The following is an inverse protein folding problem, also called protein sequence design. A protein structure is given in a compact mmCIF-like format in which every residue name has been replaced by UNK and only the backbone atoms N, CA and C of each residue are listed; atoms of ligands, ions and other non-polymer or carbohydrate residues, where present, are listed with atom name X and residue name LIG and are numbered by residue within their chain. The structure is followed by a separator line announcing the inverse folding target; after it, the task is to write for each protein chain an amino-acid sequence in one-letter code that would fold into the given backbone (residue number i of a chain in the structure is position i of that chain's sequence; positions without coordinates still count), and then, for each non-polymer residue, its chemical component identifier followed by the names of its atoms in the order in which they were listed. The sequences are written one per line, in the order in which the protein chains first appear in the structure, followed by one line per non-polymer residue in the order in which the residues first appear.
data_IF_891697297091
#
_entry.id   IF_891697297091
#
_cell.length_a   1.000
_cell.length_b   1.000
_cell.length_c   1.000
_cell.angle_alpha   90.00
_cell.angle_beta   90.00
_cell.angle_gamma   90.00
#
_symmetry.space_group_name_H-M   'P 1'
#
loop_
_entity.id
_entity.type
_entity.pdbx_description
1 polymer ?
#
# COMPACT_ATOMS: atom_id res chain seq x y z
N UNK A 1 54.43 -47.18 -26.67
CA UNK A 1 54.05 -45.73 -26.85
C UNK A 1 53.01 -45.45 -25.59
N UNK A 2 53.08 -44.45 -25.12
CA UNK A 2 52.86 -43.71 -23.65
C UNK A 2 52.21 -42.47 -24.93
N UNK A 3 50.89 -42.45 -24.76
CA UNK A 3 49.97 -41.42 -25.31
C UNK A 3 50.03 -40.14 -24.22
N UNK A 4 50.62 -39.13 -24.05
CA UNK A 4 50.37 -37.90 -23.26
C UNK A 4 49.33 -37.41 -24.04
N UNK A 5 48.23 -37.27 -22.70
CA UNK A 5 46.94 -36.55 -23.05
C UNK A 5 47.12 -34.75 -22.19
N UNK A 6 47.60 -33.77 -23.34
CA UNK A 6 47.54 -32.29 -22.39
C UNK A 6 46.15 -31.96 -22.29
N UNK A 7 45.81 -31.88 -21.24
CA UNK A 7 44.82 -30.73 -21.06
C UNK A 7 44.86 -29.90 -21.15
N UNK A 8 44.57 -29.17 -21.80
CA UNK A 8 44.83 -27.35 -21.95
C UNK A 8 43.99 -26.95 -21.06
N UNK A 9 44.42 -25.95 -19.65
CA UNK A 9 43.32 -25.24 -19.39
C UNK A 9 42.76 -23.85 -19.91
N UNK A 10 40.97 -23.66 -20.16
CA UNK A 10 40.78 -22.69 -20.67
C UNK A 10 40.19 -22.13 -19.36
N UNK A 11 41.12 -21.12 -19.19
CA UNK A 11 41.09 -19.83 -17.97
C UNK A 11 39.82 -19.19 -18.34
N UNK A 12 38.00 -19.44 -17.75
CA UNK A 12 37.09 -18.54 -18.30
C UNK A 12 37.29 -17.45 -17.27
N UNK A 13 37.98 -16.07 -17.15
CA UNK A 13 38.08 -14.72 -17.27
C UNK A 13 36.43 -14.65 -16.86
N UNK A 14 35.97 -14.75 -15.97
CA UNK A 14 34.35 -14.00 -15.13
C UNK A 14 35.22 -12.75 -15.55
N UNK A 15 34.30 -11.47 -16.42
CA UNK A 15 34.26 -10.72 -15.97
C UNK A 15 33.19 -10.10 -15.39
N UNK A 16 33.91 -9.83 -14.04
CA UNK A 16 32.44 -9.22 -12.97
C UNK A 16 32.40 -7.62 -13.50
N UNK A 17 31.36 -7.65 -14.55
CA UNK A 17 30.86 -6.51 -14.90
C UNK A 17 30.52 -5.70 -13.96
N UNK A 18 30.88 -4.85 -13.60
CA UNK A 18 30.31 -3.88 -12.45
C UNK A 18 29.07 -3.04 -13.48
N UNK A 19 28.01 -2.88 -11.85
CA UNK A 19 27.41 -2.53 -12.89
C UNK A 19 27.41 -1.20 -12.89
N UNK A 20 27.04 -0.67 -14.15
CA UNK A 20 27.24 0.93 -14.29
C UNK A 20 26.69 1.60 -13.58
N UNK A 21 27.01 2.65 -12.80
CA UNK A 21 26.82 3.49 -11.89
C UNK A 21 26.83 5.21 -12.63
N UNK A 22 25.76 5.71 -12.31
CA UNK A 22 25.46 7.29 -12.83
C UNK A 22 24.79 8.48 -11.58
N UNK A 23 26.02 9.15 -11.42
CA UNK A 23 25.92 9.98 -10.35
C UNK A 23 25.20 11.13 -10.80
N UNK A 24 23.95 11.60 -10.29
CA UNK A 24 22.86 12.35 -10.40
C UNK A 24 23.66 13.39 -10.70
N UNK A 25 24.97 13.99 -9.67
CA UNK A 25 25.67 15.16 -9.48
C UNK A 25 26.28 15.49 -10.80
N UNK A 26 27.05 14.27 -11.70
CA UNK A 26 27.42 14.47 -12.74
C UNK A 26 26.78 15.23 -13.73
N UNK A 27 25.28 14.87 -13.60
CA UNK A 27 24.21 15.26 -14.43
C UNK A 27 24.00 16.69 -14.12
N UNK A 28 24.48 17.45 -12.80
CA UNK A 28 24.48 19.15 -12.67
C UNK A 28 23.44 18.74 -11.59
N UNK A 29 22.97 17.72 -10.64
CA UNK A 29 22.18 17.51 -9.60
C UNK A 29 22.82 18.21 -8.40
N UNK A 30 22.04 19.37 -7.86
CA UNK A 30 22.59 20.01 -6.30
C UNK A 30 22.31 19.64 -5.11
N UNK A 31 22.27 19.12 -4.19
CA UNK A 31 21.93 18.88 -2.79
C UNK A 31 21.65 19.91 -1.84
N UNK A 32 21.16 21.17 -2.66
CA UNK A 32 21.01 22.48 -1.67
C UNK A 32 19.78 22.69 -1.21
N UNK A 33 18.65 21.71 -1.83
CA UNK A 33 17.43 21.76 -1.00
C UNK A 33 16.60 22.87 -1.60
N UNK A 34 16.96 23.53 -2.82
CA UNK A 34 16.29 24.52 -3.60
C UNK A 34 16.39 24.41 -4.89
N UNK A 35 17.60 24.12 -5.64
CA UNK A 35 18.14 23.54 -7.46
C UNK A 35 16.55 22.64 -7.40
N UNK A 36 15.90 22.52 -8.65
CA UNK A 36 15.19 21.59 -8.98
C UNK A 36 16.13 20.85 -9.86
N UNK A 37 16.17 20.03 -9.58
CA UNK A 37 16.78 18.82 -9.74
C UNK A 37 16.55 17.96 -10.90
N UNK A 38 14.83 17.34 -11.29
CA UNK A 38 14.25 16.97 -12.23
C UNK A 38 14.98 16.64 -13.15
N UNK A 39 15.52 17.72 -13.99
CA UNK A 39 15.87 17.06 -15.56
C UNK A 39 17.17 16.81 -15.31
N UNK A 40 18.12 16.68 -14.32
CA UNK A 40 19.30 16.59 -14.17
C UNK A 40 18.91 15.45 -14.02
N UNK A 41 18.23 14.24 -12.48
CA UNK A 41 17.94 12.96 -12.31
C UNK A 41 16.94 12.21 -13.44
N UNK A 42 16.48 12.82 -14.23
CA UNK A 42 15.69 12.29 -15.16
C UNK A 42 16.97 12.15 -16.50
N UNK A 43 17.35 12.47 -16.83
CA UNK A 43 18.41 12.38 -17.60
C UNK A 43 19.56 11.71 -17.23
N UNK A 44 20.14 11.22 -16.24
CA UNK A 44 21.07 9.96 -15.32
C UNK A 44 20.21 8.72 -16.01
N UNK A 45 18.73 8.45 -15.54
CA UNK A 45 17.60 7.56 -15.76
C UNK A 45 17.43 7.14 -16.82
N UNK A 46 17.78 8.08 -17.44
CA UNK A 46 17.38 7.69 -19.18
C UNK A 46 18.99 7.25 -19.99
N UNK A 47 19.76 7.79 -18.98
CA UNK A 47 20.76 7.47 -20.05
C UNK A 47 21.39 6.01 -19.18
N UNK A 48 21.22 5.79 -18.48
CA UNK A 48 21.15 4.37 -17.89
C UNK A 48 20.84 3.35 -18.34
N UNK A 49 19.21 3.92 -18.71
CA UNK A 49 18.66 3.02 -19.75
C UNK A 49 18.79 2.63 -21.03
N UNK A 50 19.10 3.76 -21.53
CA UNK A 50 19.88 3.76 -22.90
C UNK A 50 20.94 3.22 -23.10
N UNK A 51 21.62 2.73 -22.13
CA UNK A 51 23.00 1.58 -21.88
C UNK A 51 23.10 0.46 -21.44
N UNK A 52 22.12 0.28 -21.51
CA UNK A 52 21.31 -1.40 -20.97
C UNK A 52 20.53 -1.26 -19.44
N UNK A 53 21.07 -0.88 -18.67
CA UNK A 53 20.77 -0.69 -17.23
C UNK A 53 22.23 -0.36 -16.60
N UNK A 54 21.53 -0.47 -14.88
CA UNK A 54 22.71 0.07 -13.79
C UNK A 54 22.07 1.04 -13.11
N UNK A 55 22.74 1.36 -12.29
CA UNK A 55 22.73 2.33 -10.95
C UNK A 55 22.55 3.87 -11.07
N UNK A 56 21.84 4.47 -10.98
CA UNK A 56 21.17 5.75 -10.89
C UNK A 56 21.61 6.48 -9.54
N UNK A 57 22.63 7.15 -8.85
CA UNK A 57 23.35 7.23 -7.55
C UNK A 57 22.55 8.41 -7.20
N UNK A 58 21.88 8.85 -6.20
CA UNK A 58 22.05 10.10 -5.50
C UNK A 58 22.73 9.71 -4.41
N UNK A 59 23.87 10.86 -4.51
CA UNK A 59 24.58 10.82 -3.25
C UNK A 59 24.12 11.43 -2.34
N UNK A 60 24.25 11.12 -0.61
CA UNK A 60 24.31 11.38 0.23
C UNK A 60 24.66 13.30 0.50
N UNK A 61 24.52 13.33 1.62
CA UNK A 61 24.83 14.88 1.75
C UNK A 61 23.80 16.03 1.69
N UNK A 62 22.38 15.45 1.67
CA UNK A 62 21.61 17.06 1.27
C UNK A 62 20.19 16.44 0.55
N UNK A 63 19.35 17.13 -0.18
CA UNK A 63 18.05 17.55 -0.18
C UNK A 63 18.06 17.62 -1.55
N UNK A 64 17.72 17.05 -2.38
CA UNK A 64 17.36 17.35 -3.96
C UNK A 64 16.03 17.49 -4.29
N UNK A 65 15.88 18.49 -4.55
CA UNK A 65 14.55 19.09 -4.88
C UNK A 65 14.22 18.82 -6.31
N UNK A 66 12.51 17.71 -6.66
CA UNK A 66 12.68 17.35 -7.64
C UNK A 66 10.99 17.02 -7.69
N UNK A 67 10.45 16.92 -9.15
CA UNK A 67 9.21 16.86 -9.39
C UNK A 67 8.88 15.58 -9.72
N UNK A 68 8.00 14.88 -10.69
CA UNK A 68 7.97 13.82 -11.26
C UNK A 68 9.23 12.67 -11.96
N UNK A 69 9.34 12.38 -11.81
CA UNK A 69 10.34 10.95 -11.81
C UNK A 69 10.27 9.96 -12.63
N UNK A 70 10.66 9.28 -13.55
CA UNK A 70 10.19 8.31 -14.50
C UNK A 70 11.13 7.68 -14.55
N UNK A 71 11.12 5.77 -13.73
CA UNK A 71 12.60 4.96 -13.98
C UNK A 71 12.05 4.22 -15.48
N UNK A 72 12.98 3.84 -15.23
CA UNK A 72 13.23 3.01 -17.00
C UNK A 72 13.58 1.72 -17.02
N UNK A 73 13.09 0.71 -18.03
CA UNK A 73 13.74 -0.46 -17.46
C UNK A 73 15.39 -0.45 -17.33
N UNK A 74 15.52 -1.62 -16.39
CA UNK A 74 16.96 -2.11 -15.71
C UNK A 74 17.21 -0.95 -15.19
N UNK A 75 16.58 -0.32 -14.32
CA UNK A 75 17.13 0.88 -13.94
C UNK A 75 16.92 0.38 -12.16
N UNK A 76 18.24 0.63 -11.59
CA UNK A 76 17.89 0.62 -9.99
C UNK A 76 18.07 2.35 -9.87
N UNK A 77 17.56 2.75 -9.02
CA UNK A 77 17.24 4.60 -8.42
C UNK A 77 18.04 4.55 -7.10
N UNK A 78 19.09 4.50 -6.80
CA UNK A 78 19.51 4.14 -5.55
C UNK A 78 19.52 5.51 -4.58
N UNK A 79 18.92 5.71 -3.77
CA UNK A 79 18.94 6.73 -3.02
C UNK A 79 20.26 6.67 -1.24
N UNK A 80 21.22 7.22 -0.84
CA UNK A 80 22.24 6.94 -0.24
C UNK A 80 21.90 7.41 0.84
N UNK A 81 22.23 6.81 1.88
CA UNK A 81 21.85 7.42 3.35
C UNK A 81 22.47 8.91 3.61
N UNK A 82 21.38 9.38 4.22
CA UNK A 82 21.79 11.38 3.89
C UNK A 82 21.06 11.42 3.26
N UNK A 83 20.71 11.20 1.77
CA UNK A 83 20.05 11.69 0.87
C UNK A 83 18.89 12.20 1.07
N UNK A 84 18.26 12.88 0.54
CA UNK A 84 16.38 13.35 0.55
C UNK A 84 16.06 13.59 -0.75
N UNK A 85 15.55 12.50 -1.62
CA UNK A 85 14.36 13.25 -2.75
C UNK A 85 13.36 13.97 -1.93
N UNK A 86 13.13 15.52 -2.12
CA UNK A 86 12.16 16.42 -1.74
C UNK A 86 11.67 16.74 -2.94
N UNK A 87 9.69 16.38 -2.63
CA UNK A 87 9.07 16.53 -3.13
C UNK A 87 9.12 18.49 -3.73
N UNK A 88 9.05 18.61 -4.71
CA UNK A 88 8.60 20.40 -4.76
C UNK A 88 7.30 20.89 -4.69
N UNK A 89 7.44 22.47 -4.60
CA UNK A 89 6.29 23.21 -3.79
C UNK A 89 5.30 23.08 -4.89
N UNK A 90 5.48 23.39 -5.96
CA UNK A 90 4.77 23.82 -6.63
C UNK A 90 3.97 22.31 -7.27
N UNK A 91 2.87 22.79 -7.15
CA UNK A 91 1.93 21.56 -7.72
C UNK A 91 1.44 21.31 -8.92
N UNK A 92 1.85 22.40 -9.80
CA UNK A 92 1.49 22.79 -11.70
C UNK A 92 2.84 21.74 -12.23
N UNK A 93 3.94 21.65 -11.77
CA UNK A 93 5.36 21.01 -12.17
C UNK A 93 5.14 19.67 -12.11
N UNK A 94 3.59 19.46 -11.17
CA UNK A 94 3.74 17.73 -11.60
C UNK A 94 2.77 17.49 -12.80
N UNK A 95 3.05 16.71 -13.76
CA UNK A 95 2.19 16.56 -14.53
C UNK A 95 1.06 15.65 -14.08
N UNK A 96 0.02 16.03 -14.72
CA UNK A 96 -1.34 15.19 -14.93
C UNK A 96 -1.12 14.09 -15.83
N UNK A 97 -1.32 12.82 -14.67
CA UNK A 97 -1.15 11.60 -16.10
C UNK A 97 -2.54 11.64 -16.38
N UNK A 98 -2.16 11.13 -17.92
CA UNK A 98 -3.02 10.62 -18.64
C UNK A 98 -3.38 9.03 -19.01
N UNK A 99 -4.57 8.28 -19.06
CA UNK A 99 -4.78 6.92 -19.97
C UNK A 99 -3.94 6.44 -20.53
N UNK A 100 -3.84 5.09 -19.83
CA UNK A 100 -2.48 4.80 -20.90
C UNK A 100 -3.02 3.01 -21.06
N UNK A 101 -2.26 2.14 -21.70
CA UNK A 101 -2.51 0.73 -22.12
C UNK A 101 -3.25 -0.11 -20.88
N UNK A 102 -3.06 0.43 -18.99
CA UNK A 102 -3.15 -0.63 -18.18
C UNK A 102 -4.59 -0.19 -17.59
N UNK A 103 -4.34 1.61 -17.52
CA UNK A 103 -4.88 2.40 -16.36
C UNK A 103 -5.65 3.59 -16.85
N UNK A 104 -6.95 3.36 -16.64
CA UNK A 104 -7.71 4.78 -17.35
C UNK A 104 -7.79 6.21 -16.26
N UNK A 105 -6.81 6.88 -16.32
CA UNK A 105 -6.87 8.09 -15.81
C UNK A 105 -8.17 8.90 -15.36
N UNK A 106 -9.07 8.78 -16.76
CA UNK A 106 -10.22 9.26 -16.42
C UNK A 106 -11.17 8.84 -15.33
N UNK A 107 -11.21 7.56 -15.20
CA UNK A 107 -11.99 7.04 -14.08
C UNK A 107 -11.14 7.47 -12.45
N UNK A 108 -10.40 7.84 -12.69
CA UNK A 108 -9.35 7.89 -11.27
C UNK A 108 -9.68 9.91 -10.66
N UNK A 109 -10.13 10.03 -9.33
CA UNK A 109 -9.91 11.39 -8.88
C UNK A 109 -8.77 11.90 -9.19
N UNK A 110 -8.93 13.20 -9.52
CA UNK A 110 -7.60 14.04 -10.13
C UNK A 110 -6.90 14.24 -9.39
N UNK A 111 -6.62 14.01 -7.71
CA UNK A 111 -5.39 14.55 -6.51
C UNK A 111 -4.78 12.77 -7.03
N UNK A 112 -5.21 11.68 -7.27
CA UNK A 112 -4.66 10.68 -8.27
C UNK A 112 -3.79 10.34 -9.10
N UNK A 113 -3.83 11.66 -9.70
CA UNK A 113 -3.65 11.83 -11.02
C UNK A 113 -2.01 12.83 -11.00
N UNK A 114 -1.05 12.69 -10.01
CA UNK A 114 0.09 13.10 -10.12
C UNK A 114 0.97 12.19 -9.04
N UNK A 115 2.39 11.92 -8.92
CA UNK A 115 2.97 11.56 -8.14
C UNK A 115 4.21 11.98 -8.51
N UNK A 116 5.69 11.59 -7.26
CA UNK A 116 7.27 11.95 -7.32
C UNK A 116 7.42 11.16 -8.28
N UNK A 117 6.95 9.58 -8.49
CA UNK A 117 7.76 8.83 -9.35
C UNK A 117 6.60 8.00 -10.27
N UNK A 118 6.50 8.33 -10.93
CA UNK A 118 5.44 7.75 -11.89
C UNK A 118 5.73 6.62 -13.30
N UNK A 119 6.16 5.06 -13.43
CA UNK A 119 6.62 4.72 -13.98
C UNK A 119 5.55 3.59 -14.17
N UNK A 120 5.28 3.53 -15.76
CA UNK A 120 4.88 2.60 -16.74
C UNK A 120 5.09 1.46 -17.13
N UNK A 121 4.81 0.47 -17.28
CA UNK A 121 4.71 -0.25 -18.65
C UNK A 121 6.44 -0.84 -18.12
N UNK A 122 7.15 -0.76 -17.20
CA UNK A 122 8.66 -0.70 -17.03
C UNK A 122 9.15 -2.17 -16.65
N UNK A 123 10.02 -2.81 -16.87
CA UNK A 123 10.51 -4.40 -16.36
C UNK A 123 11.66 -3.99 -15.67
N UNK A 124 12.20 -4.40 -14.46
CA UNK A 124 13.35 -4.35 -13.26
C UNK A 124 13.52 -2.73 -13.16
N UNK A 125 12.73 -2.60 -12.27
CA UNK A 125 13.09 -1.18 -11.92
C UNK A 125 13.05 -1.44 -10.36
N UNK A 126 14.00 -0.76 -10.20
CA UNK A 126 13.84 -0.50 -8.31
C UNK A 126 14.65 1.00 -7.95
N UNK A 127 13.76 1.50 -6.70
CA UNK A 127 13.99 2.46 -5.98
C UNK A 127 14.74 1.07 -4.42
N UNK A 128 15.89 1.50 -4.36
CA UNK A 128 16.71 1.32 -3.14
C UNK A 128 17.80 1.94 -2.36
N UNK A 129 18.48 2.01 -0.89
CA UNK A 129 18.91 2.59 -0.75
C UNK A 129 18.64 3.16 1.14
N UNK A 130 19.23 3.37 1.65
CA UNK A 130 19.09 3.66 2.97
C UNK A 130 18.40 5.27 3.12
N UNK A 131 18.14 5.88 1.58
CA UNK A 131 17.84 7.53 1.69
C UNK A 131 16.30 7.51 1.86
N UNK A 132 15.79 8.96 1.80
CA UNK A 132 14.29 9.61 2.30
C UNK A 132 13.91 10.13 0.76
N UNK A 133 12.72 9.48 0.35
CA UNK A 133 11.67 10.05 0.43
C UNK A 133 10.81 11.09 0.11
N UNK A 134 10.77 12.01 0.31
CA UNK A 134 9.92 13.09 1.56
C UNK A 134 9.07 13.86 0.48
N UNK A 135 7.83 13.53 0.43
CA UNK A 135 7.03 14.16 -0.22
C UNK A 135 6.16 15.47 -0.07
N UNK A 136 7.04 16.22 1.08
CA UNK A 136 6.74 17.59 0.93
C UNK A 136 5.56 17.87 1.82
N UNK A 137 4.45 17.47 2.60
CA UNK A 137 2.79 17.42 2.45
C UNK A 137 2.51 18.56 3.26
N UNK A 138 3.78 19.12 4.06
CA UNK A 138 3.33 20.18 4.64
C UNK A 138 2.90 21.24 3.65
N UNK A 139 3.69 21.85 2.46
CA UNK A 139 3.39 22.57 1.71
C UNK A 139 2.20 22.54 1.12
N UNK A 140 0.89 21.23 0.82
CA UNK A 140 0.08 20.82 0.39
C UNK A 140 -1.56 21.02 0.98
N UNK A 141 -1.03 21.37 2.92
CA UNK A 141 -1.42 21.23 3.85
C UNK A 141 -1.60 22.26 4.77
N UNK A 142 -2.81 22.31 5.54
CA UNK A 142 -2.94 23.40 6.39
C UNK A 142 -3.16 22.68 7.50
N UNK A 143 -3.76 23.35 9.08
CA UNK A 143 -3.74 23.01 10.47
C UNK A 143 -5.32 23.86 9.81
N UNK A 144 -6.38 23.26 10.49
CA UNK A 144 -7.92 23.27 10.55
C UNK A 144 -8.39 23.20 12.02
N UNK A 145 -8.55 23.63 13.02
CA UNK A 145 -9.65 23.71 14.02
C UNK A 145 -10.67 23.36 13.99
N UNK A 146 -10.80 21.91 15.05
CA UNK A 146 -11.66 20.82 14.59
C UNK A 146 -13.35 21.73 14.91
N UNK A 147 -14.22 21.66 14.89
CA UNK A 147 -15.33 22.50 14.92
C UNK A 147 -15.96 22.09 16.55
N UNK A 148 -15.87 20.88 17.01
CA UNK A 148 -16.03 20.83 18.05
C UNK A 148 -14.90 21.68 19.34
N UNK A 149 -14.23 22.22 18.40
CA UNK A 149 -13.06 23.13 19.65
C UNK A 149 -12.37 21.99 20.07
N UNK A 150 -11.75 21.03 20.03
CA UNK A 150 -10.93 19.76 20.52
C UNK A 150 -9.58 19.80 19.80
N UNK A 151 -8.84 20.66 19.44
CA UNK A 151 -7.95 20.19 18.67
C UNK A 151 -7.57 20.77 17.43
N UNK A 152 -6.81 20.37 16.37
CA UNK A 152 -6.59 20.89 15.50
C UNK A 152 -6.98 19.58 14.76
N UNK A 153 -7.13 19.45 12.91
CA UNK A 153 -6.89 18.88 11.83
C UNK A 153 -5.94 19.01 10.97
N UNK A 154 -5.03 17.98 10.30
CA UNK A 154 -4.49 18.43 8.80
C UNK A 154 -5.97 18.19 7.77
N UNK A 155 -5.90 19.24 6.40
CA UNK A 155 -6.48 19.69 5.26
C UNK A 155 -6.06 19.98 4.50
N UNK A 156 -5.99 19.11 3.71
CA UNK A 156 -5.82 19.44 2.01
C UNK A 156 -5.80 20.76 1.65
N UNK A 157 -4.68 21.91 1.04
CA UNK A 157 -5.04 23.06 0.79
C UNK A 157 -5.92 23.40 -0.77
N UNK A 158 -5.56 21.82 -1.61
CA UNK A 158 -6.41 21.34 -2.71
C UNK A 158 -7.00 20.09 -2.85
N UNK A 159 -7.65 19.94 -3.19
CA UNK A 159 -8.00 18.50 -4.09
C UNK A 159 -7.70 18.17 -5.47
N UNK A 160 -7.49 19.16 -6.15
CA UNK A 160 -7.10 19.28 -7.64
C UNK A 160 -5.74 19.21 -8.00
N UNK A 161 -4.92 20.25 -7.13
CA UNK A 161 -3.41 20.31 -7.35
C UNK A 161 -2.89 20.34 -5.96
N UNK A 162 -2.61 19.08 -6.00
CA UNK A 162 -1.55 18.19 -5.21
C UNK A 162 -1.19 16.99 -5.81
N UNK A 163 -0.12 16.42 -5.30
CA UNK A 163 0.22 15.36 -5.62
C UNK A 163 0.00 14.00 -4.82
N UNK A 164 -0.80 13.50 -5.36
CA UNK A 164 -1.43 12.14 -4.38
C UNK A 164 -0.83 10.87 -3.74
N UNK A 165 0.81 10.82 -4.11
CA UNK A 165 1.40 10.14 -4.03
C UNK A 165 2.81 10.20 -3.92
N UNK A 166 3.83 9.43 -3.49
CA UNK A 166 5.01 9.11 -3.78
C UNK A 166 5.81 8.65 -4.73
N UNK A 167 5.08 6.92 -4.69
CA UNK A 167 5.70 6.19 -5.77
C UNK A 167 4.13 5.40 -6.50
N UNK A 168 4.37 5.59 -7.69
CA UNK A 168 3.12 5.34 -8.33
C UNK A 168 3.40 4.47 -9.65
N UNK A 169 3.71 3.05 -9.66
CA UNK A 169 3.88 2.11 -10.40
C UNK A 169 2.84 1.62 -11.26
N UNK A 170 2.82 1.17 -12.29
CA UNK A 170 1.78 1.32 -13.27
C UNK A 170 2.29 -0.33 -14.51
N UNK A 171 1.32 -1.36 -14.14
CA UNK A 171 1.85 -2.41 -15.18
C UNK A 171 3.41 -2.91 -15.56
N UNK A 172 3.76 -2.70 -14.37
CA UNK A 172 5.16 -2.87 -14.21
C UNK A 172 5.63 -4.30 -14.08
N UNK A 173 6.54 -4.62 -14.20
CA UNK A 173 7.56 -6.39 -13.98
C UNK A 173 8.53 -6.11 -13.14
N UNK A 174 8.80 -7.42 -11.98
CA UNK A 174 10.16 -7.17 -11.24
C UNK A 174 10.58 -5.36 -11.07
N UNK A 175 9.78 -5.44 -9.83
CA UNK A 175 9.46 -4.28 -9.57
C UNK A 175 10.05 -4.22 -7.90
N UNK A 176 11.29 -3.90 -7.62
CA UNK A 176 12.08 -3.24 -5.97
C UNK A 176 11.81 -2.04 -5.10
N UNK A 177 11.11 -2.27 -3.94
CA UNK A 177 11.10 -0.65 -3.09
C UNK A 177 12.06 -1.36 -2.23
N UNK A 178 13.15 -0.90 -1.78
CA UNK A 178 14.20 -1.89 -0.86
C UNK A 178 14.57 -0.18 0.07
N UNK A 179 14.53 -0.59 1.55
CA UNK A 179 15.23 -0.20 2.81
C UNK A 179 15.15 1.68 2.87
N UNK A 180 14.37 2.06 1.75
CA UNK A 180 14.13 3.86 1.35
C UNK A 180 13.28 3.74 2.78
N UNK A 181 13.43 5.17 3.34
CA UNK A 181 12.16 5.52 4.21
C UNK A 181 11.46 6.89 3.17
N UNK A 182 9.98 6.48 2.97
CA UNK A 182 9.02 7.59 2.37
C UNK A 182 8.36 8.17 3.47
N UNK A 183 8.07 9.76 3.55
CA UNK A 183 7.52 10.24 4.63
C UNK A 183 7.14 11.34 3.90
N UNK A 184 6.16 11.95 4.66
CA UNK A 184 5.13 13.33 4.50
C UNK A 184 4.62 12.87 3.17
N UNK A 185 4.11 11.70 2.74
CA UNK A 185 3.68 12.04 1.42
C UNK A 185 1.83 12.75 1.41
N UNK A 186 1.81 13.37 -0.06
CA UNK A 186 0.43 14.46 0.31
C UNK A 186 -0.41 13.17 -0.45
N UNK A 187 -0.57 12.49 0.03
CA UNK A 187 -1.64 11.50 0.26
C UNK A 187 -1.06 9.89 0.14
N UNK A 188 -1.42 9.12 -0.67
CA UNK A 188 -0.79 7.76 -0.23
C UNK A 188 0.58 7.48 -0.58
N UNK A 189 1.34 6.55 0.22
CA UNK A 189 3.04 6.73 0.26
C UNK A 189 3.08 6.36 -0.92
N UNK A 190 2.60 4.77 -1.48
CA UNK A 190 2.57 4.04 -2.47
C UNK A 190 1.47 3.62 -2.97
N UNK A 191 1.43 3.26 -4.49
CA UNK A 191 0.70 2.37 -5.34
C UNK A 191 1.18 1.62 -6.29
N UNK A 192 0.77 0.71 -6.29
CA UNK A 192 1.58 -0.75 -7.19
C UNK A 192 0.00 -1.31 -7.98
N UNK A 193 0.17 -0.95 -8.72
CA UNK A 193 -0.94 -1.04 -9.86
C UNK A 193 -0.81 -2.15 -10.86
N UNK A 194 -1.55 -3.05 -11.19
CA UNK A 194 -0.94 -3.74 -12.50
C UNK A 194 -0.28 -4.67 -12.56
N UNK A 195 0.89 -4.64 -11.32
CA UNK A 195 2.87 -5.04 -11.23
C UNK A 195 2.59 -6.69 -11.19
N UNK A 196 3.56 -7.11 -11.46
CA UNK A 196 3.60 -8.72 -11.46
C UNK A 196 4.86 -8.65 -10.90
N UNK A 197 5.58 -9.38 -9.92
CA UNK A 197 6.87 -10.10 -8.87
C UNK A 197 7.06 -8.68 -9.01
N UNK A 198 6.54 -8.06 -7.52
CA UNK A 198 7.48 -7.16 -6.86
C UNK A 198 7.55 -7.29 -5.23
N UNK A 199 8.51 -7.02 -5.26
CA UNK A 199 9.26 -7.05 -3.76
C UNK A 199 9.61 -5.85 -3.20
N UNK A 200 8.76 -5.60 -1.94
CA UNK A 200 9.01 -4.41 -1.11
C UNK A 200 9.94 -5.13 0.13
N UNK A 201 10.78 -4.74 0.58
CA UNK A 201 11.81 -5.26 2.03
C UNK A 201 12.65 -4.25 2.79
N UNK A 202 12.25 -3.77 3.87
CA UNK A 202 12.75 -2.62 4.98
C UNK A 202 12.33 -1.53 4.80
N UNK A 203 11.63 -1.23 4.22
CA UNK A 203 11.01 -0.40 3.98
C UNK A 203 9.71 0.33 4.91
N UNK A 204 10.62 1.80 5.25
CA UNK A 204 10.09 2.59 6.00
C UNK A 204 9.26 3.67 6.25
N UNK A 205 7.28 3.71 6.33
CA UNK A 205 6.60 4.41 5.51
C UNK A 205 6.20 5.54 7.11
N UNK A 206 6.32 6.93 7.21
CA UNK A 206 5.67 7.67 7.85
C UNK A 206 4.69 8.89 7.47
N UNK A 207 3.64 8.43 7.61
CA UNK A 207 2.75 9.22 6.69
C UNK A 207 1.34 9.94 7.92
N UNK A 208 1.51 9.56 9.10
CA UNK A 208 1.07 9.53 10.17
C UNK A 208 -0.28 10.42 10.45
N UNK A 209 0.28 11.51 10.15
CA UNK A 209 -0.10 13.04 10.40
C UNK A 209 -0.66 13.34 9.28
N UNK A 210 -0.74 12.84 7.64
CA UNK A 210 -1.21 13.33 6.34
C UNK A 210 -2.38 12.94 6.37
N UNK A 211 -3.53 13.23 6.05
CA UNK A 211 -4.96 12.93 5.52
C UNK A 211 -5.18 11.99 4.26
N UNK A 212 -5.21 10.76 4.63
CA UNK A 212 -5.18 9.87 3.52
C UNK A 212 -3.97 9.70 3.01
N UNK A 213 -3.16 9.45 4.02
CA UNK A 213 -2.04 9.06 4.23
C UNK A 213 -2.19 7.71 4.49
N UNK A 214 -1.93 6.98 3.33
CA UNK A 214 -2.02 5.06 3.53
C UNK A 214 -0.88 4.87 3.46
N UNK A 215 -0.73 3.63 3.44
CA UNK A 215 0.67 2.69 3.65
C UNK A 215 1.23 2.39 2.40
N UNK A 216 1.31 0.96 2.08
CA UNK A 216 1.67 -0.25 1.17
C UNK A 216 0.16 -0.16 0.62
N UNK A 217 0.39 -0.16 -0.62
CA UNK A 217 -0.99 0.03 -1.13
C UNK A 217 -1.12 -0.92 -3.00
N UNK A 218 -1.78 -2.18 -3.33
CA UNK A 218 -1.83 -2.97 -4.21
C UNK A 218 -2.71 -3.38 -4.68
N UNK A 219 -2.65 -2.82 -6.08
CA UNK A 219 -3.95 -2.95 -7.06
C UNK A 219 -3.78 -4.30 -8.18
N UNK A 220 -4.92 -5.15 -8.23
CA UNK A 220 -4.49 -5.82 -9.01
C UNK A 220 -3.03 -6.59 -9.44
N UNK A 221 -2.30 -6.78 -8.53
CA UNK A 221 -0.99 -7.55 -8.37
C UNK A 221 -0.85 -8.75 -8.41
N UNK A 222 0.04 -8.86 -9.03
CA UNK A 222 0.57 -10.65 -8.43
C UNK A 222 1.99 -10.84 -8.28
N UNK A 223 2.10 -12.01 -7.68
CA UNK A 223 3.49 -12.17 -7.56
C UNK A 223 4.32 -11.19 -6.23
N UNK A 224 3.70 -10.98 -4.88
CA UNK A 224 3.99 -9.78 -4.07
C UNK A 224 4.51 -10.51 -2.93
N UNK A 225 6.16 -10.25 -2.78
CA UNK A 225 6.44 -10.44 -1.69
C UNK A 225 6.91 -9.11 -0.87
N UNK A 226 6.58 -9.11 0.56
CA UNK A 226 6.58 -7.89 1.10
C UNK A 226 7.29 -8.06 2.63
N UNK A 227 8.41 -7.57 3.04
CA UNK A 227 9.05 -7.88 4.34
C UNK A 227 9.60 -7.17 5.01
N UNK A 228 10.24 -7.40 6.28
CA UNK A 228 10.77 -6.33 7.18
C UNK A 228 10.20 -4.88 6.97
N UNK A 229 8.98 -4.36 6.61
CA UNK A 229 8.81 -3.15 6.78
C UNK A 229 8.20 -2.23 8.30
N UNK A 230 8.03 -0.87 8.07
CA UNK A 230 7.59 -0.10 9.55
C UNK A 230 6.64 0.80 8.27
N UNK A 231 5.61 0.42 9.21
CA UNK A 231 3.94 1.50 8.35
C UNK A 231 3.90 2.31 9.28
N UNK A 232 3.57 3.47 9.34
CA UNK A 232 2.97 4.75 10.37
C UNK A 232 2.29 5.14 9.82
N UNK A 233 0.92 5.21 9.55
CA UNK A 233 0.03 5.38 8.48
C UNK A 233 -1.33 6.37 9.37
N UNK A 234 -1.74 7.74 8.45
CA UNK A 234 -2.87 8.38 9.05
C UNK A 234 -4.02 7.31 8.77
N UNK A 235 -4.08 6.82 7.61
CA UNK A 235 -4.99 5.89 6.79
C UNK A 235 -4.80 4.61 6.76
N UNK A 236 -5.34 3.45 5.85
CA UNK A 236 -4.30 2.19 6.24
C UNK A 236 -3.47 1.90 5.84
N UNK A 237 -2.76 0.96 6.86
CA UNK A 237 -1.18 0.81 6.88
C UNK A 237 -1.05 -0.32 5.55
N UNK A 238 -1.48 -1.01 5.01
CA UNK A 238 -1.26 -2.25 4.15
C UNK A 238 -2.65 -2.53 3.69
N UNK A 239 -2.98 -2.16 2.12
CA UNK A 239 -3.86 -2.45 1.38
C UNK A 239 -4.03 -3.39 0.14
N UNK A 240 -4.72 -4.30 0.18
CA UNK A 240 -5.03 -5.62 -1.25
C UNK A 240 -6.51 -4.43 -1.62
N UNK A 241 -6.28 -4.56 -2.91
CA UNK A 241 -7.18 -4.30 -4.33
C UNK A 241 -6.89 -5.01 -5.75
N UNK A 242 -8.16 -4.39 -6.22
CA UNK A 242 -7.72 -4.44 -7.26
C UNK A 242 -7.76 -3.44 -8.31
N UNK A 243 -8.71 -2.54 -7.97
CA UNK A 243 -8.99 -1.28 -8.72
C UNK A 243 -9.62 -1.38 -10.03
N UNK A 244 -10.51 -2.48 -10.24
CA UNK A 244 -10.60 -2.57 -11.71
C UNK A 244 -11.25 -2.19 -12.30
N UNK A 245 -12.50 -0.67 -11.76
CA UNK A 245 -12.75 0.26 -11.64
C UNK A 245 -11.65 1.21 -13.03
N UNK A 246 -10.59 1.44 -12.64
CA UNK A 246 -9.76 2.16 -13.12
C UNK A 246 -9.02 1.61 -14.13
N UNK A 247 -8.63 0.22 -13.49
CA UNK A 247 -8.10 -0.86 -15.04
C UNK A 247 -8.67 -0.90 -16.06
N UNK A 248 -8.20 -0.93 -17.51
CA UNK A 248 -8.79 -0.75 -19.01
C UNK A 248 -9.06 -3.02 -18.67
N UNK A 249 -8.28 -3.37 -17.80
CA UNK A 249 -8.32 -5.22 -17.83
C UNK A 249 -8.70 -5.30 -16.68
N UNK A 250 -9.10 -5.89 -16.05
CA UNK A 250 -10.12 -6.37 -14.38
C UNK A 250 -9.19 -7.76 -14.48
N UNK A 251 -8.11 -7.62 -13.87
CA UNK A 251 -7.79 -8.97 -13.27
C UNK A 251 -7.40 -9.07 -11.54
N UNK A 252 -7.20 -10.35 -10.80
CA UNK A 252 -6.92 -10.52 -9.71
C UNK A 252 -6.05 -10.02 -9.25
N UNK A 253 -5.71 -9.64 -7.66
CA UNK A 253 -5.17 -9.47 -7.06
C UNK A 253 -4.70 -10.97 -6.23
N UNK A 254 -4.06 -11.33 -6.51
CA UNK A 254 -3.37 -12.38 -5.93
C UNK A 254 -1.85 -13.22 -5.81
N UNK A 255 -1.45 -14.09 -5.17
CA UNK A 255 -0.38 -14.71 -4.94
C UNK A 255 0.62 -13.66 -3.91
N UNK A 256 0.50 -13.37 -2.60
CA UNK A 256 1.18 -12.14 -2.10
C UNK A 256 1.47 -12.61 -0.65
N UNK A 257 2.51 -12.48 -0.29
CA UNK A 257 3.50 -12.94 1.04
C UNK A 257 3.50 -11.68 1.96
N UNK A 258 3.40 -11.17 2.88
CA UNK A 258 3.85 -10.50 3.82
C UNK A 258 4.47 -10.91 5.33
N UNK A 259 5.29 -10.59 5.55
CA UNK A 259 6.01 -11.04 7.17
C UNK A 259 6.51 -9.96 7.58
N UNK A 260 6.97 -10.44 8.55
CA UNK A 260 7.35 -9.02 9.58
C UNK A 260 7.57 -8.08 9.49
N UNK A 261 6.25 -7.65 9.72
CA UNK A 261 5.79 -5.46 9.61
C UNK A 261 5.31 -5.06 10.78
N UNK A 262 5.63 -4.15 11.03
CA UNK A 262 5.17 -3.17 11.78
C UNK A 262 3.94 -2.88 11.28
N UNK A 263 3.09 -2.73 11.09
CA UNK A 263 1.30 -1.75 10.45
C UNK A 263 0.73 -0.95 11.16
N UNK A 264 1.30 -0.30 11.65
CA UNK A 264 0.60 1.27 12.17
C UNK A 264 -0.68 1.80 11.83
N UNK A 265 -1.79 2.24 11.60
CA UNK A 265 -2.47 3.08 10.95
C UNK A 265 -3.13 3.79 12.33
N UNK A 266 -3.24 5.44 12.17
CA UNK A 266 -4.30 5.75 13.32
C UNK A 266 -5.21 6.29 13.52
N UNK A 267 -6.21 5.76 12.21
CA UNK A 267 -7.43 6.09 11.98
C UNK A 267 -8.24 5.16 10.90
N UNK A 268 -7.30 3.74 10.66
CA UNK A 268 -8.44 3.06 9.89
C UNK A 268 -8.35 1.86 10.22
N UNK A 269 -7.10 0.95 9.16
CA UNK A 269 -7.17 -0.30 9.34
C UNK A 269 -5.59 -0.87 9.12
N UNK A 270 -4.91 -1.96 9.86
CA UNK A 270 -3.51 -1.90 9.74
C UNK A 270 -3.73 -2.87 8.19
N UNK A 271 -4.81 -3.97 8.17
CA UNK A 271 -4.51 -4.49 6.76
C UNK A 271 -5.83 -4.22 6.45
N UNK A 272 -6.43 -3.85 4.92
CA UNK A 272 -7.92 -3.63 4.67
C UNK A 272 -7.60 -4.66 3.18
N UNK A 273 -9.00 -5.12 3.11
CA UNK A 273 -9.20 -5.79 1.61
C UNK A 273 -10.49 -4.87 0.67
N UNK A 274 -10.29 -5.00 -0.15
CA UNK A 274 -11.37 -4.18 -0.63
C UNK A 274 -11.41 -3.01 -0.49
N UNK A 275 -12.45 -2.55 -1.83
CA UNK A 275 -13.62 -1.25 -2.13
C UNK A 275 -14.50 -1.17 -2.63
N UNK A 276 -14.94 -0.33 -3.02
CA UNK A 276 -16.85 -0.36 -4.29
C UNK A 276 -16.19 -0.64 -5.45
N UNK A 277 -16.03 -1.79 -6.03
CA UNK A 277 -15.69 -1.49 -7.50
C UNK A 277 -14.80 -2.96 -7.74
N UNK A 278 -14.25 -3.48 -6.88
CA UNK A 278 -13.35 -4.02 -6.63
C UNK A 278 -13.43 -5.54 -7.00
N UNK A 279 -12.63 -6.24 -7.58
CA UNK A 279 -12.67 -7.62 -7.97
C UNK A 279 -11.80 -8.54 -7.25
N UNK A 280 -11.75 -10.01 -7.59
CA UNK A 280 -11.05 -10.80 -7.01
C UNK A 280 -9.90 -10.85 -6.63
N UNK A 281 -9.76 -11.16 -5.08
CA UNK A 281 -8.31 -11.08 -3.78
C UNK A 281 -8.05 -12.51 -3.56
N UNK A 282 -7.07 -12.91 -3.75
CA UNK A 282 -6.87 -14.56 -3.57
C UNK A 282 -5.25 -15.31 -3.48
N UNK A 283 -5.47 -15.80 -2.68
CA UNK A 283 -3.56 -16.26 -2.57
C UNK A 283 -2.86 -15.57 -1.54
N UNK A 284 -3.25 -15.02 -0.34
CA UNK A 284 -2.73 -13.86 0.39
C UNK A 284 -2.04 -14.89 1.68
N UNK A 285 -1.54 -14.25 1.98
CA UNK A 285 -1.00 -14.82 3.45
C UNK A 285 0.09 -13.56 4.05
N UNK A 286 -0.09 -13.10 5.45
CA UNK A 286 0.34 -12.66 6.22
C UNK A 286 0.98 -13.08 7.76
N UNK A 287 2.02 -12.85 8.13
CA UNK A 287 3.02 -13.89 8.84
C UNK A 287 3.65 -12.81 10.14
N UNK A 288 3.57 -12.81 10.88
CA UNK A 288 4.63 -12.16 11.93
C UNK A 288 4.36 -10.66 11.93
N UNK A 289 2.55 -10.46 12.14
CA UNK A 289 2.69 -9.06 12.38
C UNK A 289 2.31 -8.32 13.37
N UNK A 290 2.91 -7.32 13.51
CA UNK A 290 2.65 -6.35 14.31
C UNK A 290 1.78 -4.98 14.55
N UNK A 291 0.81 -4.87 15.01
CA UNK A 291 -0.08 -3.79 14.91
C UNK A 291 -0.21 -2.72 16.52
N UNK A 292 0.58 -2.39 16.93
CA UNK A 292 0.70 -1.42 17.95
C UNK A 292 -0.61 -0.55 17.87
N UNK A 293 -1.30 0.14 16.55
CA UNK A 293 -2.57 0.94 17.00
C UNK A 293 -3.50 0.77 15.82
N UNK A 294 -4.65 0.16 15.27
CA UNK A 294 -5.44 0.26 14.59
C UNK A 294 -6.71 0.35 15.07
N UNK A 295 -7.55 1.05 14.14
CA UNK A 295 -8.94 1.03 14.20
C UNK A 295 -9.28 -0.43 14.09
N UNK A 296 -9.24 -0.88 12.98
CA UNK A 296 -9.28 -1.91 12.34
C UNK A 296 -8.09 -3.24 12.31
N UNK A 297 -8.03 -3.90 12.80
CA UNK A 297 -7.38 -4.70 12.49
C UNK A 297 -6.97 -5.21 11.56
N UNK A 298 -8.22 -5.87 10.88
CA UNK A 298 -8.13 -6.60 9.55
C UNK A 298 -10.02 -6.16 9.34
N UNK A 299 -9.59 -5.17 8.05
CA UNK A 299 -11.04 -5.22 7.45
C UNK A 299 -10.89 -5.61 5.86
N UNK A 300 -12.35 -6.31 5.80
CA UNK A 300 -13.21 -6.59 4.54
C UNK A 300 -14.25 -5.54 3.99
N UNK A 301 -14.04 -4.59 3.41
CA UNK A 301 -14.89 -3.38 3.37
C UNK A 301 -15.12 -3.21 2.04
N UNK A 302 -16.47 -3.44 1.94
CA UNK A 302 -17.27 -3.20 0.39
C UNK A 302 -18.43 -2.30 0.64
N UNK A 303 -18.16 -0.91 0.84
CA UNK A 303 -19.51 -0.30 0.98
C UNK A 303 -20.09 -0.27 -0.35
N UNK A 304 -21.73 0.07 -0.36
CA UNK A 304 -22.79 -0.25 -1.03
C UNK A 304 -21.99 0.67 -2.21
N UNK A 305 -22.66 -0.07 -3.79
CA UNK A 305 -22.40 0.66 -4.94
C UNK A 305 -23.22 2.19 -4.69
N UNK A 306 -22.03 3.53 -5.56
CA UNK A 306 -23.23 4.69 -5.37
C UNK A 306 -24.61 4.48 -6.06
N UNK A 307 -26.05 5.13 -6.29
CA UNK A 307 -26.54 4.66 -7.47
C UNK A 307 -26.22 5.18 -8.81
N UNK A 308 -26.64 4.32 -9.91
CA UNK A 308 -26.32 5.45 -11.13
C UNK A 308 -26.35 6.96 -11.19
N UNK A 309 -25.43 6.94 -11.81
CA UNK A 309 -24.58 8.67 -12.12
C UNK A 309 -24.63 9.44 -10.63
N UNK A 310 -24.04 8.51 -9.62
CA UNK A 310 -23.02 8.99 -8.34
C UNK A 310 -22.12 8.07 -8.00
N UNK A 311 -21.02 8.72 -8.91
CA UNK A 311 -19.75 8.21 -9.16
C UNK A 311 -19.03 8.42 -8.03
N UNK A 312 -18.34 7.40 -7.63
CA UNK A 312 -17.09 7.66 -6.72
C UNK A 312 -16.89 8.36 -5.28
N UNK A 313 -16.49 7.60 -3.76
CA UNK A 313 -16.54 7.98 -2.84
C UNK A 313 -15.85 9.06 -2.44
N UNK A 314 -15.31 9.75 -3.17
CA UNK A 314 -14.76 10.85 -3.20
C UNK A 314 -15.80 12.60 -3.81
N UNK A 315 -16.68 12.76 -2.95
CA UNK A 315 -17.63 13.66 -4.08
C UNK A 315 -17.20 15.20 -3.81
N UNK A 316 -16.20 15.26 -4.56
CA UNK A 316 -16.33 16.60 -4.90
C UNK A 316 -16.86 16.90 -6.29
N UNK A 317 -17.83 17.32 -6.22
CA UNK A 317 -18.62 18.65 -6.94
C UNK A 317 -17.68 18.66 -8.24
N UNK A 318 -18.37 17.36 -9.28
CA UNK A 318 -17.40 17.69 -10.48
C UNK A 318 -17.15 16.07 -10.85
N UNK A 319 -18.30 15.48 -11.58
CA UNK A 319 -18.57 14.66 -12.56
C UNK A 319 -17.68 13.18 -12.01
N UNK A 320 -18.34 12.17 -11.50
CA UNK A 320 -17.79 11.47 -11.15
C UNK A 320 -17.69 10.56 -12.56
N UNK A 321 -16.54 9.64 -12.60
CA UNK A 321 -16.10 8.47 -13.60
C UNK A 321 -17.34 7.50 -13.67
N UNK A 322 -17.85 7.23 -14.64
CA UNK A 322 -18.58 5.81 -15.06
C UNK A 322 -17.61 4.66 -14.63
N UNK A 323 -17.99 3.67 -13.62
CA UNK A 323 -17.68 2.61 -13.69
C UNK A 323 -17.30 1.42 -15.02
N UNK A 324 -16.58 0.61 -15.15
CA UNK A 324 -16.80 -0.11 -16.54
C UNK A 324 -17.99 -0.80 -16.80
N UNK A 325 -18.53 -1.03 -17.83
CA UNK A 325 -20.47 -1.60 -17.88
C UNK A 325 -19.50 -2.92 -16.44
N UNK A 326 -21.17 -3.09 -15.92
CA UNK A 326 -21.23 -4.34 -15.43
C UNK A 326 -20.76 -5.66 -15.26
N UNK A 327 -21.16 -5.55 -16.71
CA UNK A 327 -20.94 -7.02 -17.89
C UNK A 327 -19.18 -7.18 -17.88
N UNK A 328 -18.40 -6.00 -17.57
CA UNK A 328 -17.04 -6.18 -17.69
C UNK A 328 -15.85 -6.41 -16.62
N UNK A 329 -17.38 -6.48 -15.65
CA UNK A 329 -16.40 -6.67 -13.98
C UNK A 329 -16.28 -7.92 -13.36
N UNK A 330 -15.20 -8.16 -12.79
CA UNK A 330 -14.98 -9.35 -11.80
C UNK A 330 -16.02 -9.02 -10.55
N UNK A 331 -16.58 -9.91 -10.09
CA UNK A 331 -17.60 -9.61 -8.82
C UNK A 331 -16.29 -9.66 -7.50
N UNK A 332 -16.56 -9.21 -6.51
CA UNK A 332 -15.83 -9.03 -5.16
C UNK A 332 -15.63 -10.47 -4.72
N UNK A 333 -14.49 -10.98 -4.85
CA UNK A 333 -14.38 -12.03 -4.08
C UNK A 333 -13.07 -11.97 -3.42
N UNK A 334 -12.85 -12.46 -1.93
CA UNK A 334 -11.44 -12.30 -1.18
C UNK A 334 -11.74 -14.39 -1.12
N UNK A 335 -10.27 -14.61 -0.81
CA UNK A 335 -10.64 -16.02 -1.02
C UNK A 335 -8.93 -16.83 -0.72
N UNK A 336 -8.87 -17.96 0.10
CA UNK A 336 -7.45 -18.39 0.54
C UNK A 336 -6.91 -17.08 1.04
N UNK A 337 -7.25 -16.67 2.22
CA UNK A 337 -6.35 -15.60 3.18
C UNK A 337 -6.11 -16.36 4.05
N UNK A 338 -4.63 -16.12 4.93
CA UNK A 338 -4.61 -16.90 5.73
C UNK A 338 -3.24 -15.76 6.81
N UNK A 339 -3.05 -15.46 8.42
CA UNK A 339 -3.17 -14.63 9.10
C UNK A 339 -1.94 -15.05 10.43
N UNK A 340 -1.01 -15.34 10.42
CA UNK A 340 -0.53 -16.52 11.19
C UNK A 340 0.52 -15.31 12.26
N UNK A 341 0.65 -15.64 13.56
CA UNK A 341 1.34 -14.81 14.76
C UNK A 341 1.05 -13.87 14.44
N UNK A 342 0.00 -12.81 14.71
CA UNK A 342 -0.44 -11.70 14.41
C UNK A 342 -0.86 -10.65 15.30
N UNK A 343 -0.25 -9.46 16.29
CA UNK A 343 -0.64 -9.25 17.39
C UNK A 343 -1.28 -7.52 16.97
N UNK A 344 -2.78 -7.40 17.60
CA UNK A 344 -3.21 -6.50 17.05
C UNK A 344 -3.65 -5.55 18.36
N UNK A 345 -3.33 -4.25 18.83
CA UNK A 345 -3.80 -3.58 19.45
C UNK A 345 -4.82 -2.57 19.12
N UNK A 346 -5.92 -1.93 19.52
CA UNK A 346 -6.44 -0.70 18.74
C UNK A 346 -7.68 -0.70 19.84
N UNK A 347 -8.58 0.78 19.23
CA UNK A 347 -9.47 1.48 19.65
C UNK A 347 -10.89 1.25 18.80
N UNK A 348 -11.35 0.13 17.95
CA UNK A 348 -12.28 -0.64 17.02
C UNK A 348 -12.47 -1.70 17.33
N UNK A 349 -12.06 -2.91 16.26
CA UNK A 349 -12.70 -4.02 15.93
C UNK A 349 -11.41 -4.88 15.64
N UNK A 350 -10.69 -5.89 15.92
CA UNK A 350 -9.82 -6.82 15.89
C UNK A 350 -10.06 -6.97 14.09
N UNK A 351 -11.76 -7.72 13.67
CA UNK A 351 -12.25 -7.75 12.50
C UNK A 351 -13.03 -7.10 12.50
N UNK A 352 -13.00 -6.32 11.07
CA UNK A 352 -14.26 -6.05 10.61
C UNK A 352 -14.89 -6.18 8.87
N UNK A 353 -16.24 -6.53 8.84
CA UNK A 353 -16.77 -7.06 7.87
C UNK A 353 -17.50 -6.48 7.51
N UNK A 354 -17.85 -5.20 6.40
CA UNK A 354 -19.14 -4.57 6.35
C UNK A 354 -19.12 -4.33 4.93
N UNK A 355 -20.46 -4.86 4.63
CA UNK A 355 -21.16 -5.39 3.04
C UNK A 355 -22.01 -4.17 2.92
N UNK A 356 -22.18 -3.58 1.99
CA UNK A 356 -22.82 -2.26 1.30
C UNK A 356 -24.53 -3.21 0.64
N UNK A 357 -25.97 -2.58 1.18
CA UNK A 357 -26.74 -3.67 0.41
C UNK A 357 -26.82 -4.07 -0.67
N UNK A 358 -26.06 -3.03 -1.59
CA UNK A 358 -26.33 -3.23 -3.11
C UNK A 358 -24.38 -3.50 -3.43
N UNK A 359 -23.63 -4.00 -2.67
CA UNK A 359 -22.57 -4.28 -3.11
C UNK A 359 -22.51 -5.65 -3.86
N UNK A 360 -21.70 -6.06 -4.95
CA UNK A 360 -21.33 -7.13 -6.16
C UNK A 360 -20.29 -8.11 -5.64
N UNK A 361 -20.76 -8.91 -3.99
CA UNK A 361 -19.75 -10.05 -3.66
C UNK A 361 -20.04 -11.61 -3.92
N UNK A 362 -19.30 -11.96 -4.75
CA UNK A 362 -19.01 -13.31 -4.80
C UNK A 362 -18.71 -14.13 -3.57
N UNK A 363 -18.13 -13.97 -2.67
CA UNK A 363 -18.05 -14.11 -1.34
C UNK A 363 -16.76 -13.59 -0.88
N UNK A 364 -16.50 -14.09 0.73
CA UNK A 364 -15.05 -14.14 1.69
C UNK A 364 -15.19 -15.67 2.01
N UNK A 365 -14.13 -16.41 1.66
CA UNK A 365 -14.10 -17.96 1.70
C UNK A 365 -12.45 -17.89 2.08
N UNK A 366 -12.29 -19.35 3.26
CA UNK A 366 -11.46 -19.95 3.30
C UNK A 366 -10.25 -18.86 3.87
N UNK A 367 -10.69 -17.88 4.98
CA UNK A 367 -10.06 -17.26 5.60
C UNK A 367 -9.47 -17.90 7.01
N UNK A 368 -8.40 -17.93 7.28
CA UNK A 368 -7.99 -18.20 8.36
C UNK A 368 -7.13 -17.44 9.39
N UNK A 369 -7.41 -17.49 10.78
CA UNK A 369 -6.44 -16.82 11.90
C UNK A 369 -6.07 -18.10 12.82
N UNK A 370 -4.49 -18.09 13.01
CA UNK A 370 -3.63 -19.14 14.00
C UNK A 370 -2.66 -18.22 14.85
N UNK A 371 -2.52 -18.54 15.83
CA UNK A 371 -1.34 -17.75 16.42
C UNK A 371 -1.69 -16.39 16.76
N UNK A 372 -3.17 -15.77 16.79
CA UNK A 372 -3.42 -14.26 16.49
C UNK A 372 -4.00 -13.41 18.00
N UNK A 373 -3.79 -12.40 18.61
CA UNK A 373 -3.82 -11.78 19.85
C UNK A 373 -4.60 -10.36 19.44
N UNK A 374 -5.31 -10.29 19.67
CA UNK A 374 -6.30 -9.40 19.56
C UNK A 374 -6.87 -8.12 20.69
N UNK A 375 -6.04 -7.06 20.90
CA UNK A 375 -6.61 -6.29 22.28
C UNK A 375 -7.01 -4.86 21.36
N UNK A 376 -8.47 -5.11 21.34
CA UNK A 376 -9.05 -3.64 21.10
C UNK A 376 -11.04 -3.08 21.84
N UNK A 377 -11.27 -2.45 21.43
CA UNK A 377 -12.79 -1.93 22.33
C UNK A 377 -13.65 -2.62 22.32
N UNK A 378 -13.56 -3.47 20.86
CA UNK A 378 -14.68 -4.50 20.75
C UNK A 378 -13.89 -5.78 19.92
N UNK A 379 -14.93 -6.73 20.28
CA UNK A 379 -14.37 -8.11 19.62
C UNK A 379 -14.23 -8.54 18.47
N UNK A 380 -15.26 -7.98 17.77
CA UNK A 380 -15.61 -8.11 16.20
C UNK A 380 -16.76 -7.07 15.67
N UNK A 381 -16.96 -7.17 14.48
CA UNK A 381 -17.59 -6.52 14.07
C UNK A 381 -17.61 -7.25 12.02
N UNK A 382 -18.89 -8.25 12.17
CA UNK A 382 -19.57 -8.96 10.81
C UNK A 382 -20.71 -8.16 10.81
N UNK A 383 -20.77 -7.23 9.52
CA UNK A 383 -22.15 -7.47 9.26
C UNK A 383 -22.32 -7.86 7.69
N UNK A 384 -23.22 -8.87 7.16
CA UNK A 384 -23.31 -9.39 6.22
C UNK A 384 -24.46 -10.25 6.28
N UNK A 385 -25.32 -10.39 5.26
CA UNK A 385 -26.49 -11.57 4.93
C UNK A 385 -25.83 -12.62 4.40
N UNK A 386 -26.79 -13.64 4.74
CA UNK A 386 -26.41 -15.09 4.36
C UNK A 386 -26.01 -15.34 2.46
N UNK A 387 -26.83 -14.62 1.80
CA UNK A 387 -26.19 -14.62 0.33
C UNK A 387 -24.73 -13.49 -0.08
N UNK A 388 -24.49 -13.43 0.91
CA UNK A 388 -22.91 -12.54 0.95
C UNK A 388 -21.83 -13.26 0.60
N UNK A 389 -22.54 -14.49 1.27
CA UNK A 389 -21.40 -15.85 1.52
C UNK A 389 -20.09 -15.86 2.03
N UNK A 390 -20.13 -15.16 3.19
CA UNK A 390 -19.13 -15.50 4.14
C UNK A 390 -18.79 -16.52 4.63
N UNK A 391 -17.77 -17.30 4.48
CA UNK A 391 -18.03 -18.96 5.44
C UNK A 391 -16.83 -19.60 5.12
N UNK A 392 -15.95 -20.46 6.02
CA UNK A 392 -15.43 -21.22 5.70
C UNK A 392 -14.14 -20.32 6.31
N UNK A 393 -14.11 -19.97 7.59
CA UNK A 393 -13.49 -18.99 8.13
C UNK A 393 -12.82 -20.49 9.87
N UNK A 394 -11.79 -20.12 9.86
CA UNK A 394 -10.78 -21.02 10.44
C UNK A 394 -9.99 -20.03 11.75
N UNK A 395 -10.06 -20.45 12.87
CA UNK A 395 -9.85 -19.70 13.86
C UNK A 395 -9.28 -20.91 14.93
N UNK A 396 -7.54 -20.39 15.07
CA UNK A 396 -7.15 -21.45 16.10
C UNK A 396 -6.10 -20.95 16.91
N UNK A 397 -5.84 -21.03 18.07
CA UNK A 397 -5.28 -20.18 19.32
C UNK A 397 -5.46 -18.72 18.67
N UNK A 398 -6.13 -18.45 18.99
CA UNK A 398 -6.81 -17.11 19.01
C UNK A 398 -7.36 -16.24 20.11
N UNK A 399 -6.81 -15.73 21.05
CA UNK A 399 -6.99 -14.58 21.48
C UNK A 399 -7.84 -13.49 21.56
N UNK A 400 -9.31 -13.19 21.86
CA UNK A 400 -9.92 -11.96 21.70
C UNK A 400 -10.14 -10.87 22.56
N UNK A 401 -9.30 -9.70 23.34
CA UNK A 401 -9.69 -9.29 24.13
C UNK A 401 -9.83 -7.97 24.47
N UNK A 402 -11.46 -7.87 24.48
CA UNK A 402 -12.46 -6.58 24.54
C UNK A 402 -11.90 -5.94 25.92
N UNK A 403 -11.20 -4.39 25.43
CA UNK A 403 -11.76 -3.47 26.44
C UNK A 403 -12.75 -2.58 27.06
N UNK A 404 -13.85 -2.83 25.87
CA UNK A 404 -15.60 -2.70 26.51
C UNK A 404 -16.25 -3.74 26.86
N UNK A 405 -17.01 -4.17 27.40
CA UNK A 405 -17.90 -4.74 27.49
C UNK A 405 -19.39 -4.71 26.47
N UNK A 406 -19.28 -5.38 25.26
CA UNK A 406 -20.22 -5.89 24.74
C UNK A 406 -21.43 -6.31 25.22
N UNK A 407 -22.73 -6.08 24.93
CA UNK A 407 -23.63 -6.59 25.60
C UNK A 407 -23.83 -7.70 25.02
N UNK A 408 -23.37 -8.86 25.61
CA UNK A 408 -24.11 -10.03 25.05
C UNK A 408 -23.69 -11.11 23.92
N UNK A 409 -22.79 -11.25 23.77
CA UNK A 409 -22.26 -11.75 23.15
C UNK A 409 -21.61 -13.42 24.00
N UNK A 410 -22.76 -14.27 23.81
CA UNK A 410 -22.68 -15.84 24.93
C UNK A 410 -21.47 -16.60 24.34
N UNK A 411 -21.54 -16.49 23.20
CA UNK A 411 -20.60 -17.32 22.45
C UNK A 411 -20.08 -16.91 21.00
N UNK A 412 -19.03 -17.20 20.37
CA UNK A 412 -17.94 -16.47 19.79
C UNK A 412 -18.59 -16.71 18.48
N UNK A 413 -19.74 -17.50 17.92
CA UNK A 413 -20.25 -17.86 17.09
C UNK A 413 -21.21 -16.47 16.79
N UNK A 414 -21.63 -15.64 17.73
CA UNK A 414 -22.16 -14.79 17.87
C UNK A 414 -22.02 -13.28 17.59
N UNK A 415 -20.29 -13.38 17.69
CA UNK A 415 -19.60 -12.51 16.50
C UNK A 415 -19.57 -12.29 15.43
N UNK A 416 -20.04 -13.52 14.50
CA UNK A 416 -20.19 -13.56 13.38
C UNK A 416 -21.53 -13.86 12.92
N UNK A 417 -22.40 -13.10 12.73
CA UNK A 417 -23.65 -13.20 12.15
C UNK A 417 -24.01 -13.07 10.87
N UNK A 418 -24.80 -13.94 10.20
CA UNK A 418 -24.60 -14.09 8.98
C UNK A 418 -23.79 -14.73 8.09
N UNK A 419 -22.27 -15.73 9.06
CA UNK A 419 -21.76 -16.84 8.02
C UNK A 419 -22.24 -18.11 8.65
N UNK A 420 -21.07 -18.68 7.79
CA UNK A 420 -21.31 -20.45 8.18
C UNK A 420 -20.14 -21.03 7.95
N UNK A 421 -20.07 -22.19 8.45
CA UNK A 421 -18.83 -22.32 8.18
C UNK A 421 -17.86 -22.56 8.91
N UNK A 422 -17.91 -21.66 10.03
CA UNK A 422 -16.46 -21.14 10.89
C UNK A 422 -16.33 -21.95 11.96
N UNK A 423 -14.87 -22.72 11.78
CA UNK A 423 -14.35 -23.34 13.16
C UNK A 423 -13.36 -22.57 14.03
N UNK A 424 -14.08 -22.95 15.19
CA UNK A 424 -12.93 -22.58 16.55
C UNK A 424 -12.26 -23.41 17.10
N UNK A 425 -10.98 -23.36 16.98
CA UNK A 425 -10.19 -24.28 17.83
C UNK A 425 -9.37 -23.27 19.03
N UNK A 426 -9.26 -23.70 20.10
CA UNK A 426 -8.61 -22.94 20.94
C UNK A 426 -8.76 -21.44 20.87
N UNK A 427 -9.85 -21.14 20.59
CA UNK A 427 -10.12 -19.54 20.67
C UNK A 427 -10.93 -18.92 22.20
N UNK A 428 -10.18 -17.77 22.61
CA UNK A 428 -10.37 -17.10 24.28
C UNK A 428 -11.29 -15.97 23.92
N UNK A 429 -12.14 -15.40 24.16
CA UNK A 429 -12.56 -14.58 24.02
C UNK A 429 -12.56 -13.74 26.00
N UNK A 430 -12.31 -12.82 25.96
CA UNK A 430 -11.82 -12.30 27.47
C UNK A 430 -12.13 -10.94 27.43
N UNK A 431 -12.87 -10.33 28.55
CA UNK A 431 -12.85 -8.68 28.92
C UNK A 431 -11.90 -8.01 30.11
N UNK A 432 -10.89 -7.79 29.37
CA UNK A 432 -9.95 -6.89 30.07
C UNK A 432 -10.87 -5.28 30.66
N UNK A 433 -10.67 -4.94 32.25
CA UNK A 433 -11.21 -3.88 32.16
C UNK A 433 -10.04 -2.98 32.20
N UNK A 434 -10.49 -1.69 31.45
CA UNK A 434 -9.36 -0.63 31.61
C UNK A 434 -8.73 -0.37 32.64
N UNK A 435 -7.47 0.03 32.83
CA UNK A 435 -7.17 0.55 34.12
C UNK A 435 -7.24 1.94 33.92
N UNK A 436 -7.74 2.75 35.50
CA UNK A 436 -8.45 3.92 34.88
C UNK A 436 -7.06 4.73 34.18
N UNK A 437 -7.86 5.79 33.79
CA UNK A 437 -6.68 6.29 32.80
C UNK A 437 -5.31 7.16 33.60
N UNK A 438 -4.16 6.39 32.81
CA UNK A 438 -2.86 7.17 32.61
C UNK A 438 -3.40 8.07 31.55
N UNK A 439 -3.69 9.63 32.34
CA UNK A 439 -4.11 10.57 31.25
C UNK A 439 -3.03 10.88 30.22
N UNK A 440 -3.42 10.84 29.22
CA UNK A 440 -2.04 11.45 27.95
C UNK A 440 -1.73 12.63 28.09
N UNK A 441 -0.78 12.83 28.76
CA UNK A 441 0.09 14.23 28.27
C UNK A 441 0.59 14.16 27.15
#
# INVERSE_FOLDING_TARGET
MKRCFRFGAMAFAALCATAAEYDVTRYGARPDGATDNTAAIQKAIDDCSAKGGGRVLVPGGGKYVTYTLNLKNNVDLHIERGATLLGGEDPLKYPLFETNAVWNAERAPRFNRRAMFYTVGQTNVAITGAGTIDGNAEKFHHREKRKNGTGYRWRRNSHTNITGRCVFFVGCRDVRLDDVLIRNPCGWSTWFLDCDRVGVRGVRIDSFWVPNGDGLHFGGCRDVVVSDCVVESRDDAFIVRTHQEQMKRPRPCERMVVNNCVLHSAAASAIRFGWTGDGPIRDVSFSNIVSPQARYGVSFFLPAEPPPGRECMDPPRGRGLMPPPVSERLPFSVENVRFSNMSVTGDGYPIYVAIGADARLAGIKNVSFSDCRFRTEKAAHVRCRPQDNVRDWRFSDVVFEATRPQATCARLEDLFPGTSGFEFDNVKLTHVMKAPNARRH
#
